data_IF_341930243929
#
_entry.id   IF_341930243929
#
_cell.length_a   1.000
_cell.length_b   1.000
_cell.length_c   1.000
_cell.angle_alpha   90.00
_cell.angle_beta   90.00
_cell.angle_gamma   90.00
#
_symmetry.space_group_name_H-M   'P 1'
#
loop_
_entity.id
_entity.type
_entity.pdbx_description
1 polymer ?
#
# COMPACT_ATOMS: atom_id res chain seq x y z
N UNK A 1 -0.44 -15.19 -15.67
CA UNK A 1 -1.83 -16.30 -14.71
C UNK A 1 -0.68 -15.58 -13.21
N UNK A 2 0.72 -16.17 -13.27
CA UNK A 2 1.24 -15.65 -11.50
C UNK A 2 1.19 -14.40 -11.16
N UNK A 3 1.69 -13.55 -12.49
CA UNK A 3 1.64 -11.76 -12.25
C UNK A 3 0.39 -11.27 -11.77
N UNK A 4 -1.07 -11.73 -12.42
CA UNK A 4 -2.04 -11.61 -11.94
C UNK A 4 -2.43 -12.26 -10.70
N UNK A 5 -1.96 -13.12 -9.84
CA UNK A 5 -2.41 -13.97 -8.58
C UNK A 5 -1.41 -13.06 -7.93
N UNK A 6 -0.15 -12.97 -8.16
CA UNK A 6 0.70 -11.83 -7.55
C UNK A 6 0.05 -10.43 -7.12
N UNK A 7 -0.28 -9.71 -7.73
CA UNK A 7 -0.74 -8.74 -7.69
C UNK A 7 -2.33 -8.73 -7.14
N UNK A 8 -2.68 -9.60 -7.00
CA UNK A 8 -4.19 -9.42 -6.03
C UNK A 8 -4.11 -10.27 -5.03
N UNK A 9 -2.73 -10.31 -4.68
CA UNK A 9 -2.73 -11.09 -3.36
C UNK A 9 -2.64 -12.42 -3.05
N UNK A 10 -3.73 -13.14 -3.95
CA UNK A 10 -3.62 -14.47 -4.08
C UNK A 10 -1.92 -15.63 -4.23
N UNK A 11 -1.69 -15.02 -3.35
CA UNK A 11 -0.04 -15.60 -3.02
C UNK A 11 0.28 -16.78 -3.29
N UNK A 12 -0.55 -17.94 -2.58
CA UNK A 12 -0.39 -19.53 -3.14
C UNK A 12 -0.81 -19.85 -4.24
N UNK A 13 -1.81 -19.34 -4.51
CA UNK A 13 -2.22 -19.31 -6.79
C UNK A 13 -1.03 -19.45 -7.46
N UNK A 14 -0.23 -17.96 -7.16
CA UNK A 14 1.05 -17.59 -7.55
C UNK A 14 2.00 -18.43 -7.77
N UNK A 15 2.22 -19.38 -6.19
CA UNK A 15 3.38 -19.97 -5.78
C UNK A 15 3.08 -21.25 -6.51
N UNK A 16 1.80 -21.54 -6.57
CA UNK A 16 1.24 -23.27 -7.23
C UNK A 16 1.52 -22.81 -7.94
N UNK A 17 0.95 -22.06 -9.43
CA UNK A 17 0.91 -21.96 -10.97
C UNK A 17 2.19 -22.11 -11.12
N UNK A 18 3.50 -21.47 -10.23
CA UNK A 18 4.73 -21.31 -10.63
C UNK A 18 5.25 -22.83 -10.69
N UNK A 19 5.25 -24.04 -9.64
CA UNK A 19 5.37 -25.01 -9.07
C UNK A 19 4.70 -25.98 -10.43
N UNK A 20 3.16 -25.91 -10.97
CA UNK A 20 2.84 -26.46 -11.97
C UNK A 20 3.63 -26.37 -13.79
N UNK A 21 4.22 -25.09 -13.90
CA UNK A 21 5.11 -24.89 -14.63
C UNK A 21 6.12 -25.69 -14.54
N UNK A 22 6.83 -25.85 -13.62
CA UNK A 22 8.14 -26.20 -13.28
C UNK A 22 7.90 -27.70 -13.39
N UNK A 23 7.34 -28.40 -12.75
CA UNK A 23 6.79 -29.61 -13.37
C UNK A 23 6.09 -30.24 -14.55
N UNK A 24 5.69 -29.37 -15.48
CA UNK A 24 5.05 -29.20 -17.15
C UNK A 24 6.95 -29.56 -17.49
N UNK A 25 8.25 -29.08 -16.95
CA UNK A 25 9.10 -28.59 -17.71
C UNK A 25 9.35 -27.63 -18.82
N UNK A 26 8.20 -26.27 -18.36
CA UNK A 26 8.49 -25.41 -18.73
C UNK A 26 9.67 -24.44 -18.22
N UNK A 27 10.59 -23.86 -19.44
CA UNK A 27 11.35 -23.33 -18.86
C UNK A 27 11.09 -21.61 -18.40
N UNK A 28 11.45 -21.18 -17.25
CA UNK A 28 11.08 -20.07 -16.65
C UNK A 28 12.19 -18.97 -17.03
N UNK A 29 11.78 -18.20 -17.19
CA UNK A 29 12.43 -16.59 -17.60
C UNK A 29 12.59 -15.52 -16.35
N UNK A 30 13.40 -14.64 -16.18
CA UNK A 30 13.40 -13.42 -14.92
C UNK A 30 12.04 -13.04 -14.91
N UNK A 31 11.10 -13.07 -15.76
CA UNK A 31 9.55 -12.45 -15.59
C UNK A 31 9.06 -12.66 -14.84
N UNK A 32 9.26 -14.31 -15.11
CA UNK A 32 8.39 -15.75 -14.19
C UNK A 32 8.81 -15.64 -12.91
N UNK A 33 10.02 -15.54 -12.66
CA UNK A 33 10.51 -15.39 -10.80
C UNK A 33 9.97 -14.21 -10.69
N UNK A 34 10.41 -13.07 -11.35
CA UNK A 34 10.15 -11.78 -10.38
C UNK A 34 8.07 -12.04 -10.21
N UNK A 35 7.74 -12.60 -11.17
CA UNK A 35 6.07 -12.64 -10.57
C UNK A 35 5.91 -13.71 -9.59
N UNK A 36 6.57 -14.74 -8.85
CA UNK A 36 6.50 -15.33 -8.18
C UNK A 36 7.17 -14.96 -6.83
N UNK A 37 7.89 -14.81 -7.28
CA UNK A 37 8.73 -13.45 -5.47
C UNK A 37 8.01 -12.06 -5.23
N UNK A 38 7.33 -11.68 -6.14
CA UNK A 38 6.28 -10.65 -6.02
C UNK A 38 4.92 -11.25 -5.04
N UNK A 39 4.80 -12.14 -5.52
CA UNK A 39 3.88 -12.98 -5.17
C UNK A 39 4.44 -13.47 -3.68
N UNK A 40 5.16 -13.78 -2.99
CA UNK A 40 6.03 -14.26 -1.95
C UNK A 40 5.76 -12.52 -1.38
N UNK A 41 6.09 -11.70 -1.55
CA UNK A 41 6.40 -10.29 -1.39
C UNK A 41 4.84 -9.91 -0.49
N UNK A 42 3.97 -10.03 -0.74
CA UNK A 42 2.55 -9.86 -0.93
C UNK A 42 2.06 -10.53 0.63
N UNK A 43 2.22 -11.59 1.18
CA UNK A 43 1.54 -12.12 2.03
C UNK A 43 2.94 -12.68 3.09
N UNK A 44 4.45 -12.14 2.65
CA UNK A 44 5.23 -12.32 3.78
C UNK A 44 5.85 -13.34 3.92
N UNK A 45 6.18 -14.82 2.43
CA UNK A 45 6.21 -15.72 2.34
C UNK A 45 7.94 -15.72 2.44
N UNK A 46 8.81 -15.00 3.26
CA UNK A 46 10.17 -14.83 3.32
C UNK A 46 10.99 -15.72 3.38
N UNK A 47 10.61 -16.66 3.54
CA UNK A 47 11.67 -18.10 2.86
C UNK A 47 11.37 -18.77 1.82
N UNK A 48 9.93 -18.96 1.08
CA UNK A 48 9.93 -19.09 -0.17
C UNK A 48 10.48 -18.21 -1.47
N UNK A 49 10.35 -16.72 -0.97
CA UNK A 49 10.84 -15.91 -1.98
C UNK A 49 12.03 -15.90 -1.58
N UNK A 50 13.22 -16.24 -0.98
CA UNK A 50 14.49 -16.20 -1.04
C UNK A 50 14.52 -17.62 -1.72
N UNK A 51 14.37 -18.13 -1.45
CA UNK A 51 14.68 -19.80 -2.24
C UNK A 51 13.87 -20.08 -3.74
N UNK A 52 13.33 -18.90 -4.48
CA UNK A 52 13.07 -18.55 -5.65
C UNK A 52 14.05 -17.75 -6.13
N UNK A 53 14.19 -16.39 -5.32
CA UNK A 53 15.61 -15.92 -5.54
C UNK A 53 16.75 -16.34 -5.82
N UNK A 54 17.34 -17.26 -5.17
CA UNK A 54 18.66 -18.55 -4.97
C UNK A 54 18.30 -19.24 -6.40
N UNK A 55 17.43 -19.86 -6.91
CA UNK A 55 17.30 -21.25 -7.43
C UNK A 55 17.33 -20.08 -8.99
N UNK A 56 16.88 -19.28 -8.86
CA UNK A 56 16.84 -18.17 -10.00
C UNK A 56 18.20 -17.90 -10.80
N UNK A 57 19.09 -18.18 -9.53
CA UNK A 57 20.53 -17.85 -9.98
C UNK A 57 21.24 -18.78 -9.77
N UNK A 58 21.25 -19.96 -8.80
CA UNK A 58 21.78 -21.31 -8.71
C UNK A 58 21.51 -22.54 -9.88
N UNK A 59 20.00 -22.46 -10.50
CA UNK A 59 19.53 -23.47 -11.00
C UNK A 59 19.30 -23.15 -11.96
N UNK A 60 18.51 -21.56 -12.48
CA UNK A 60 18.19 -21.69 -13.55
C UNK A 60 19.65 -20.36 -14.50
N UNK A 61 20.43 -20.13 -13.80
CA UNK A 61 21.32 -19.16 -14.27
C UNK A 61 21.25 -17.87 -15.11
N UNK A 62 20.10 -17.32 -14.17
CA UNK A 62 18.85 -16.03 -14.48
C UNK A 62 19.90 -15.17 -13.54
N UNK A 63 20.30 -13.77 -14.06
CA UNK A 63 21.41 -12.61 -13.18
C UNK A 63 19.98 -12.10 -12.58
N UNK A 64 19.78 -11.52 -11.12
CA UNK A 64 19.04 -11.00 -10.62
C UNK A 64 19.05 -9.10 -11.45
N UNK A 65 18.03 -8.84 -11.52
CA UNK A 65 17.78 -7.17 -12.24
C UNK A 65 17.34 -6.16 -11.04
N UNK A 66 17.53 -5.50 -11.35
CA UNK A 66 17.06 -4.24 -10.12
C UNK A 66 15.69 -4.70 -9.69
N UNK A 67 14.12 -4.99 -11.15
CA UNK A 67 13.17 -5.05 -10.01
C UNK A 67 13.31 -6.46 -9.20
N UNK A 68 14.17 -7.62 -9.62
CA UNK A 68 13.96 -8.69 -8.34
C UNK A 68 14.37 -8.09 -7.17
N UNK A 69 16.17 -7.43 -6.93
CA UNK A 69 16.48 -6.89 -5.77
C UNK A 69 14.93 -6.02 -5.25
N UNK A 70 14.20 -5.16 -6.02
CA UNK A 70 13.53 -4.18 -5.53
C UNK A 70 11.91 -5.00 -4.67
N UNK A 71 11.98 -6.16 -5.33
CA UNK A 71 10.82 -7.23 -4.94
C UNK A 71 11.39 -7.74 -3.39
N UNK A 72 12.77 -8.34 -3.27
CA UNK A 72 13.50 -8.68 -2.00
C UNK A 72 13.44 -7.87 -1.18
N UNK A 73 13.85 -6.81 -1.62
CA UNK A 73 14.01 -5.84 -0.55
C UNK A 73 12.60 -5.34 0.16
N UNK A 74 11.66 -5.26 -0.79
CA UNK A 74 9.69 -5.34 -0.40
C UNK A 74 9.81 -6.20 0.40
N UNK A 75 10.00 -7.44 0.16
CA UNK A 75 9.52 -8.52 1.24
C UNK A 75 10.49 -8.60 2.60
N UNK A 76 11.49 -8.70 2.58
CA UNK A 76 12.66 -8.35 3.46
C UNK A 76 12.16 -6.96 4.53
N UNK A 77 11.70 -5.74 4.32
CA UNK A 77 11.53 -4.66 5.10
C UNK A 77 9.93 -5.01 5.18
N UNK A 78 9.13 -5.32 4.65
CA UNK A 78 7.78 -5.67 5.36
C UNK A 78 7.72 -6.81 6.41
N UNK A 79 8.90 -7.74 6.08
CA UNK A 79 9.21 -8.82 7.23
C UNK A 79 9.52 -8.11 8.66
N UNK A 80 10.05 -7.19 8.49
CA UNK A 80 10.88 -5.89 9.61
C UNK A 80 12.53 -6.73 10.07
N UNK A 81 12.48 -7.17 8.23
CA UNK A 81 14.15 -7.93 8.71
C UNK A 81 15.58 -6.44 8.01
N UNK A 82 15.20 -5.86 8.20
CA UNK A 82 15.72 -4.32 8.25
C UNK A 82 17.18 -4.30 7.77
N UNK A 83 17.98 -5.12 9.04
CA UNK A 83 19.38 -5.58 8.80
C UNK A 83 19.65 -6.25 7.07
N UNK A 84 18.87 -7.63 7.13
CA UNK A 84 18.85 -8.33 5.73
C UNK A 84 18.92 -7.32 4.50
N UNK A 85 17.81 -6.34 4.81
CA UNK A 85 17.44 -5.53 3.84
C UNK A 85 19.04 -4.63 3.25
N UNK A 86 19.71 -3.99 4.32
CA UNK A 86 20.53 -3.29 4.42
C UNK A 86 21.73 -4.26 3.69
N UNK A 87 22.06 -5.39 4.25
CA UNK A 87 22.91 -6.03 3.45
C UNK A 87 22.52 -6.74 1.91
N UNK A 88 21.76 -7.07 1.79
CA UNK A 88 21.08 -6.96 0.61
C UNK A 88 21.07 -5.59 -0.61
N UNK A 89 20.81 -4.52 0.01
CA UNK A 89 21.47 -3.42 -1.22
C UNK A 89 22.92 -3.10 -1.15
N UNK A 90 23.71 -3.48 -0.03
CA UNK A 90 24.71 -3.22 -0.07
C UNK A 90 26.07 -4.49 -1.50
N UNK A 91 25.26 -5.62 -1.20
CA UNK A 91 25.74 -6.63 -1.98
C UNK A 91 25.16 -6.72 -3.43
N UNK A 92 24.48 -6.00 -3.87
CA UNK A 92 23.92 -5.53 -5.27
C UNK A 92 24.61 -5.31 -5.85
N UNK A 93 25.27 -6.06 -7.30
CA UNK A 93 26.57 -5.78 -8.17
C UNK A 93 26.29 -4.23 -8.95
N UNK A 94 25.14 -4.09 -8.66
CA UNK A 94 24.69 -1.93 -9.39
C UNK A 94 24.46 -1.34 -8.20
N UNK A 95 24.30 0.08 -8.47
CA UNK A 95 24.41 0.92 -7.34
C UNK A 95 22.35 0.72 -7.44
N UNK A 96 22.01 0.43 -6.00
CA UNK A 96 20.61 0.79 -6.20
C UNK A 96 19.79 2.04 -6.57
N UNK A 97 18.66 1.74 -7.38
CA UNK A 97 17.95 2.75 -7.91
C UNK A 97 16.66 3.29 -6.51
N UNK A 98 15.94 3.97 -7.41
CA UNK A 98 15.22 4.55 -6.78
C UNK A 98 14.06 4.04 -6.50
N UNK A 99 13.67 2.86 -6.89
CA UNK A 99 12.12 1.91 -6.48
C UNK A 99 12.78 1.13 -5.21
N UNK A 100 14.76 1.08 -5.21
CA UNK A 100 14.59 0.45 -3.97
C UNK A 100 14.92 1.03 -2.41
N UNK A 101 15.40 2.53 -2.67
CA UNK A 101 15.26 3.42 -1.49
C UNK A 101 13.61 3.68 -1.22
N UNK A 102 13.23 3.79 -2.05
CA UNK A 102 11.46 3.75 -1.66
C UNK A 102 10.51 3.20 -1.19
N UNK A 103 11.39 1.83 -1.38
CA UNK A 103 10.95 0.72 -0.94
C UNK A 103 11.07 0.68 0.75
N UNK A 104 12.08 0.32 0.91
CA UNK A 104 13.06 0.86 2.31
C UNK A 104 12.25 2.14 3.22
N UNK A 105 12.43 2.98 2.54
CA UNK A 105 11.88 4.17 3.49
C UNK A 105 10.24 3.95 3.90
N UNK A 106 9.77 3.45 2.70
CA UNK A 106 8.10 3.28 3.06
C UNK A 106 8.21 2.52 4.57
N UNK A 107 9.11 1.07 4.27
CA UNK A 107 8.78 0.06 5.15
C UNK A 107 9.35 1.05 7.19
N UNK A 108 10.64 1.97 6.97
CA UNK A 108 11.32 2.60 7.45
C UNK A 108 9.90 3.29 8.78
N UNK A 109 8.70 3.55 8.05
CA UNK A 109 7.90 4.39 8.51
C UNK A 109 6.94 3.25 9.70
N UNK A 110 6.27 2.45 8.85
CA UNK A 110 6.31 1.23 9.42
C UNK A 110 6.81 0.36 10.55
N UNK A 111 8.11 0.52 10.70
CA UNK A 111 8.93 -0.33 11.98
C UNK A 111 9.52 0.67 12.93
N UNK A 112 9.19 2.29 12.44
CA UNK A 112 9.10 3.22 13.42
C UNK A 112 10.78 3.88 13.26
N UNK A 113 11.54 2.77 12.40
CA UNK A 113 13.13 3.57 12.29
C UNK A 113 13.79 4.55 11.88
N UNK A 114 13.71 5.72 12.46
CA UNK A 114 14.25 7.25 11.92
C UNK A 114 15.52 7.39 11.05
N UNK A 115 15.99 6.68 11.69
CA UNK A 115 17.67 6.63 11.17
C UNK A 115 17.62 6.10 9.93
N UNK A 116 17.15 5.14 9.37
CA UNK A 116 16.98 4.18 8.56
C UNK A 116 16.07 4.85 7.10
N UNK A 117 15.36 5.80 8.00
CA UNK A 117 14.12 6.64 6.97
C UNK A 117 14.99 7.55 6.79
N UNK A 118 15.61 8.50 7.27
CA UNK A 118 16.33 9.48 6.94
C UNK A 118 17.41 9.39 6.01
N UNK A 119 17.73 8.18 5.56
CA UNK A 119 19.27 7.99 5.19
C UNK A 119 18.70 7.62 3.80
N UNK A 120 17.73 6.33 3.75
CA UNK A 120 17.09 6.04 2.61
C UNK A 120 15.96 7.05 1.84
N UNK A 121 15.91 8.23 2.41
CA UNK A 121 15.23 9.49 1.89
C UNK A 121 16.32 10.74 1.09
N UNK A 122 17.33 10.42 1.77
CA UNK A 122 19.00 11.12 1.30
C UNK A 122 18.85 10.79 0.22
N UNK A 123 19.37 9.15 0.16
CA UNK A 123 19.32 8.36 -1.59
C UNK A 123 18.23 8.91 -2.33
N UNK A 124 17.31 8.91 -1.44
CA UNK A 124 15.81 8.57 -2.88
C UNK A 124 16.02 10.69 -3.05
N UNK A 125 16.20 11.36 -2.32
CA UNK A 125 16.30 12.71 -2.95
C UNK A 125 17.85 13.07 -4.00
N UNK A 126 18.41 12.35 -3.88
CA UNK A 126 19.68 12.11 -4.54
C UNK A 126 19.30 12.22 -5.66
N UNK A 127 18.65 11.48 -6.36
CA UNK A 127 18.12 10.58 -7.43
C UNK A 127 16.98 11.05 -8.48
N UNK A 128 15.90 11.48 -7.11
CA UNK A 128 14.55 12.14 -7.81
C UNK A 128 14.75 13.48 -6.92
N UNK A 129 15.25 14.59 -6.96
CA UNK A 129 14.81 15.71 -6.17
C UNK A 129 13.58 15.86 -6.06
N UNK A 130 12.98 15.85 -6.81
CA UNK A 130 11.36 16.57 -7.43
C UNK A 130 10.24 15.68 -6.78
N UNK A 131 10.70 14.65 -6.57
CA UNK A 131 9.66 13.41 -6.28
C UNK A 131 8.93 13.77 -4.88
N UNK A 132 7.55 14.57 -4.81
CA UNK A 132 6.80 14.82 -3.65
C UNK A 132 6.58 13.70 -3.09
N UNK A 133 7.08 12.39 -2.99
CA UNK A 133 6.52 11.48 -1.85
C UNK A 133 6.80 10.77 -1.33
N UNK A 134 8.76 11.38 -1.51
CA UNK A 134 9.84 11.18 -0.69
C UNK A 134 9.52 12.27 0.27
N UNK A 135 9.72 13.33 0.35
CA UNK A 135 9.37 14.36 1.01
C UNK A 135 8.20 13.99 2.15
N UNK A 136 7.16 13.70 1.64
CA UNK A 136 6.01 13.56 2.20
C UNK A 136 6.13 12.34 3.56
N UNK A 137 6.48 11.13 2.73
CA UNK A 137 7.08 10.22 3.31
C UNK A 137 8.00 10.25 4.77
N UNK A 138 9.16 10.92 4.24
CA UNK A 138 10.04 11.19 5.34
C UNK A 138 9.75 12.55 6.73
N UNK A 139 8.50 13.03 6.35
CA UNK A 139 7.83 14.18 7.07
C UNK A 139 7.14 13.52 7.63
N UNK A 140 6.06 12.61 7.14
CA UNK A 140 5.23 11.51 7.98
C UNK A 140 6.08 10.66 9.21
N UNK A 141 7.73 10.05 8.79
CA UNK A 141 8.35 9.31 9.87
C UNK A 141 8.74 10.27 10.84
N UNK A 142 8.92 11.77 10.83
CA UNK A 142 9.51 12.52 11.68
C UNK A 142 7.89 13.02 12.83
N UNK A 143 7.33 13.42 12.12
CA UNK A 143 5.81 13.66 13.06
C UNK A 143 5.37 12.35 13.99
N UNK A 144 5.24 11.15 13.27
CA UNK A 144 5.06 9.83 13.84
C UNK A 144 6.13 10.03 14.92
N UNK A 145 7.25 10.32 15.35
CA UNK A 145 8.38 9.94 16.02
C UNK A 145 8.25 11.45 17.27
N UNK A 146 7.92 12.47 16.86
CA UNK A 146 7.36 13.69 17.61
C UNK A 146 8.85 14.89 17.57
N UNK A 147 9.29 14.66 16.04
CA UNK A 147 10.07 15.15 15.87
C UNK A 147 9.85 16.42 14.81
N UNK A 148 9.17 17.39 15.14
CA UNK A 148 8.33 18.30 14.74
C UNK A 148 9.40 19.52 14.20
N UNK A 149 10.76 19.82 14.55
CA UNK A 149 11.34 20.63 13.94
C UNK A 149 12.26 20.04 12.49
N UNK A 150 12.79 18.54 12.77
CA UNK A 150 12.95 17.99 11.15
C UNK A 150 11.43 17.90 10.53
N UNK A 151 10.65 17.85 10.65
CA UNK A 151 9.02 17.46 9.83
C UNK A 151 9.17 18.88 8.94
N UNK A 152 9.38 19.92 9.68
CA UNK A 152 8.98 21.55 9.08
C UNK A 152 10.27 22.03 8.37
N UNK A 153 11.60 21.29 8.68
CA UNK A 153 12.68 21.56 7.76
C UNK A 153 12.49 20.98 6.89
N UNK A 154 11.87 19.88 6.52
CA UNK A 154 11.20 18.65 5.26
C UNK A 154 10.64 19.89 4.73
N UNK A 155 9.36 20.27 5.49
CA UNK A 155 8.23 21.20 4.59
C UNK A 155 8.90 22.40 4.17
N UNK A 156 10.31 22.90 4.86
CA UNK A 156 11.07 24.13 3.77
C UNK A 156 11.57 23.58 2.65
N UNK A 157 11.75 22.45 2.79
CA UNK A 157 13.16 22.11 1.85
C UNK A 157 12.19 21.75 0.26
N UNK A 158 10.84 21.59 0.16
CA UNK A 158 9.68 21.14 -0.66
C UNK A 158 9.35 23.00 -1.01
N UNK A 159 9.30 23.82 0.06
CA UNK A 159 8.93 25.37 -0.58
C UNK A 159 10.32 25.76 -0.97
N UNK A 160 11.35 25.30 -1.25
CA UNK A 160 12.19 26.00 -1.73
C UNK A 160 12.80 25.31 -2.98
N UNK A 161 12.33 24.09 -2.79
CA UNK A 161 12.43 22.93 -4.45
C UNK A 161 10.80 23.35 -5.65
N UNK A 162 10.09 23.75 -4.93
CA UNK A 162 8.84 24.35 -5.50
C UNK A 162 8.25 22.79 -5.77
N UNK A 163 8.39 21.78 -4.63
CA UNK A 163 7.56 20.57 -5.14
C UNK A 163 6.28 20.52 -4.03
N UNK A 164 5.27 20.14 -4.79
CA UNK A 164 3.82 19.96 -4.57
C UNK A 164 3.15 18.41 -4.09
N UNK A 165 3.10 18.78 -3.07
CA UNK A 165 2.38 17.12 -2.57
C UNK A 165 1.23 16.52 -3.59
N UNK A 166 1.44 15.31 -3.83
CA UNK A 166 0.00 15.11 -4.93
C UNK A 166 -1.26 14.68 -3.81
N UNK A 167 -2.23 15.09 -3.93
CA UNK A 167 -3.45 15.13 -3.31
C UNK A 167 -4.42 13.20 -3.55
N UNK A 168 -4.41 12.93 -2.24
CA UNK A 168 -4.42 11.42 -2.66
C UNK A 168 -6.47 11.48 -2.99
N UNK A 169 -6.67 10.54 -4.22
CA UNK A 169 -7.74 10.70 -4.79
C UNK A 169 -8.36 9.02 -4.84
N UNK A 170 -9.70 8.79 -4.48
CA UNK A 170 -10.36 7.70 -5.05
C UNK A 170 -11.20 7.75 -6.28
N UNK A 171 -11.37 6.75 -6.65
CA UNK A 171 -12.62 6.89 -7.70
C UNK A 171 -13.39 5.47 -7.76
N UNK A 172 -14.03 5.57 -7.96
CA UNK A 172 -15.34 4.61 -8.44
C UNK A 172 -16.01 4.53 -9.85
N UNK A 173 -15.85 3.70 -10.58
CA UNK A 173 -16.83 3.94 -11.98
C UNK A 173 -18.58 3.07 -11.27
N UNK A 174 -19.59 3.31 -12.12
CA UNK A 174 -20.98 3.46 -11.80
C UNK A 174 -21.56 3.61 -13.21
N UNK A 175 -22.75 2.76 -13.41
CA UNK A 175 -23.18 3.28 -14.77
C UNK A 175 -21.95 3.68 -16.08
N UNK A 176 -20.87 3.47 -16.52
CA UNK A 176 -19.95 4.09 -17.40
C UNK A 176 -19.76 5.06 -16.93
N UNK A 177 -19.81 6.37 -15.44
CA UNK A 177 -19.27 7.20 -15.07
C UNK A 177 -18.55 7.01 -13.85
N UNK A 178 -17.48 7.49 -13.78
CA UNK A 178 -16.24 7.75 -12.82
C UNK A 178 -16.85 9.10 -11.93
N UNK A 179 -17.03 8.02 -10.41
CA UNK A 179 -16.64 9.76 -9.37
C UNK A 179 -16.02 9.27 -8.72
N UNK A 180 -14.80 10.87 -8.66
CA UNK A 180 -13.91 10.93 -7.72
C UNK A 180 -14.06 11.80 -6.60
N UNK A 181 -13.00 11.25 -5.83
CA UNK A 181 -13.12 11.88 -4.17
C UNK A 181 -12.44 11.76 -3.45
N UNK A 182 -11.68 13.61 -3.00
CA UNK A 182 -10.54 13.35 -2.18
C UNK A 182 -11.17 13.75 -0.56
N UNK A 183 -10.15 13.67 -0.19
CA UNK A 183 -10.22 13.72 1.80
C UNK A 183 -11.27 15.23 1.55
N UNK A 184 -12.54 15.16 2.81
CA UNK A 184 -13.32 16.33 2.87
C UNK A 184 -13.96 16.68 1.65
N UNK A 185 -14.25 16.10 0.72
CA UNK A 185 -14.70 16.67 -1.05
C UNK A 185 -16.39 16.53 -0.45
N UNK A 186 -16.79 17.84 -0.94
CA UNK A 186 -18.51 18.12 -0.86
C UNK A 186 -19.00 18.16 -2.15
N UNK A 187 -17.45 18.03 -3.21
CA UNK A 187 -18.11 19.00 -4.48
C UNK A 187 -19.32 17.97 -5.59
N UNK A 188 -19.27 16.62 -4.64
CA UNK A 188 -20.27 15.97 -5.64
C UNK A 188 -21.84 15.80 -5.36
N UNK A 189 -22.54 16.25 -6.26
CA UNK A 189 -24.36 16.27 -6.29
C UNK A 189 -25.00 15.40 -5.06
N UNK A 190 -24.29 14.34 -4.82
CA UNK A 190 -24.90 13.31 -3.85
C UNK A 190 -24.12 13.51 -2.20
N UNK A 191 -23.31 14.58 -2.10
CA UNK A 191 -22.55 14.92 -0.92
C UNK A 191 -23.33 14.28 0.60
N UNK A 192 -24.98 14.90 0.57
CA UNK A 192 -25.32 14.74 1.81
C UNK A 192 -26.08 13.61 2.05
N UNK A 193 -25.70 12.92 0.76
CA UNK A 193 -26.17 11.25 1.13
C UNK A 193 -24.88 10.71 1.54
N UNK A 194 -23.77 11.03 0.82
CA UNK A 194 -22.57 10.27 1.08
C UNK A 194 -22.48 9.98 2.61
N UNK A 195 -22.52 11.78 3.28
CA UNK A 195 -21.97 11.75 4.26
C UNK A 195 -22.93 11.02 5.46
N UNK A 196 -24.16 11.09 4.98
CA UNK A 196 -25.26 10.46 5.95
C UNK A 196 -24.99 8.94 6.16
N UNK A 197 -24.81 8.48 4.61
CA UNK A 197 -24.53 6.71 4.68
C UNK A 197 -22.97 6.34 5.70
N UNK A 198 -21.97 7.32 5.29
CA UNK A 198 -20.96 7.12 5.95
C UNK A 198 -21.32 7.33 8.08
N UNK A 199 -21.74 8.44 8.01
CA UNK A 199 -21.97 8.15 9.62
C UNK A 199 -23.01 6.58 9.79
N UNK A 200 -23.83 6.07 9.20
CA UNK A 200 -24.78 5.54 9.47
C UNK A 200 -23.60 4.13 9.35
N UNK A 201 -22.99 3.64 8.88
CA UNK A 201 -21.40 2.63 8.57
C UNK A 201 -20.84 2.82 9.53
N UNK A 202 -20.25 3.79 10.15
CA UNK A 202 -19.59 3.81 10.87
C UNK A 202 -20.23 3.88 12.67
N UNK A 203 -21.29 4.13 12.65
CA UNK A 203 -21.84 3.97 13.74
C UNK A 203 -21.98 2.11 14.53
N UNK A 204 -22.74 1.79 12.50
CA UNK A 204 -22.44 0.35 12.96
C UNK A 204 -21.24 -0.71 13.16
N UNK A 205 -20.04 0.45 12.64
CA UNK A 205 -19.07 -0.29 12.62
C UNK A 205 -18.09 -0.29 13.98
N UNK A 206 -18.75 0.85 14.67
CA UNK A 206 -18.18 1.13 16.41
C UNK A 206 -18.65 0.31 17.20
N UNK A 207 -19.98 -0.23 17.12
CA UNK A 207 -21.24 -1.24 17.55
C UNK A 207 -20.51 -2.55 17.15
N UNK A 208 -19.66 -2.68 16.20
CA UNK A 208 -19.06 -3.91 15.78
C UNK A 208 -17.56 -4.35 16.40
N UNK A 209 -16.77 -3.36 17.21
CA UNK A 209 -15.94 -3.03 17.52
C UNK A 209 -14.36 -2.79 16.89
N UNK A 210 -14.81 -1.78 15.97
CA UNK A 210 -14.16 -0.87 15.12
C UNK A 210 -13.57 0.35 15.85
N UNK A 211 -12.16 0.52 16.44
CA UNK A 211 -11.75 1.38 16.78
C UNK A 211 -11.02 2.29 16.11
N UNK A 212 -10.69 3.79 15.75
CA UNK A 212 -10.67 4.07 15.07
C UNK A 212 -8.56 4.03 14.63
N UNK A 213 -7.85 4.08 14.61
CA UNK A 213 -6.71 4.26 14.20
C UNK A 213 -5.99 5.36 14.19
N UNK A 214 -5.69 6.29 15.46
CA UNK A 214 -5.57 7.77 14.68
C UNK A 214 -3.80 8.05 14.59
N UNK A 215 -2.78 6.62 14.90
CA UNK A 215 -2.30 7.15 14.52
C UNK A 215 -1.19 7.22 13.00
N UNK A 216 -2.59 7.01 12.40
CA UNK A 216 -2.22 7.41 10.57
C UNK A 216 -2.69 8.89 10.24
N UNK A 217 -2.92 9.54 11.28
CA UNK A 217 -3.09 11.04 10.93
C UNK A 217 -2.13 11.52 11.59
N UNK A 218 -1.06 11.93 10.78
CA UNK A 218 0.19 12.49 11.72
C UNK A 218 -0.08 14.09 11.73
N UNK A 219 -0.63 14.33 12.52
CA UNK A 219 -0.92 16.65 12.21
C UNK A 219 -1.17 16.04 14.07
N UNK A 220 -0.49 17.20 14.44
CA UNK A 220 -0.59 17.68 15.82
C UNK A 220 -1.65 18.51 16.46
N UNK A 221 -2.89 17.55 16.34
CA UNK A 221 -4.19 18.33 16.66
C UNK A 221 -5.10 16.81 17.57
N UNK A 222 -5.85 17.35 18.17
CA UNK A 222 -6.96 16.75 18.87
C UNK A 222 -7.18 15.03 18.29
N UNK A 223 -7.47 14.68 19.34
CA UNK A 223 -7.83 12.93 18.69
C UNK A 223 -9.32 13.37 18.39
N UNK A 224 -10.12 13.95 18.28
CA UNK A 224 -11.99 14.15 17.75
C UNK A 224 -11.39 14.46 16.02
N UNK A 225 -10.55 14.76 16.09
CA UNK A 225 -9.83 15.99 14.98
C UNK A 225 -9.55 14.61 14.40
N UNK A 226 -8.46 14.05 14.40
CA UNK A 226 -8.32 12.90 14.27
C UNK A 226 -8.78 12.03 13.32
N UNK A 227 -10.11 11.64 14.21
CA UNK A 227 -10.63 10.58 14.10
C UNK A 227 -11.59 11.15 12.95
N UNK A 228 -12.14 12.45 12.91
CA UNK A 228 -13.10 12.82 11.77
C UNK A 228 -12.11 13.15 10.66
N UNK A 229 -10.73 13.46 10.65
CA UNK A 229 -9.85 12.54 9.29
C UNK A 229 -10.14 11.80 8.90
N UNK A 230 -9.73 10.82 9.35
CA UNK A 230 -10.13 9.34 8.89
C UNK A 230 -11.34 9.34 8.49
N UNK A 231 -12.65 9.59 8.62
CA UNK A 231 -13.94 8.97 8.08
C UNK A 231 -14.10 10.32 7.47
N UNK A 232 -13.84 11.37 7.25
CA UNK A 232 -13.15 11.87 5.83
C UNK A 232 -12.69 11.67 4.54
N UNK A 233 -11.82 10.36 4.54
CA UNK A 233 -10.86 9.83 3.64
C UNK A 233 -11.83 9.39 2.46
N UNK A 234 -10.77 9.68 1.43
CA UNK A 234 -11.31 9.25 -0.38
C UNK A 234 -12.19 8.57 0.04
N UNK A 235 -11.34 7.46 0.06
CA UNK A 235 -11.85 5.82 0.14
C UNK A 235 -13.06 5.53 0.64
N UNK A 236 -13.59 6.28 1.74
CA UNK A 236 -14.50 6.06 2.53
C UNK A 236 -15.79 6.48 1.83
N UNK A 237 -15.47 8.14 1.45
CA UNK A 237 -16.84 8.39 0.49
C UNK A 237 -16.87 7.88 -0.94
N UNK A 238 -15.95 7.01 -1.29
CA UNK A 238 -15.83 6.16 -2.49
C UNK A 238 -17.02 4.99 -1.99
N UNK A 239 -16.57 4.21 -1.09
CA UNK A 239 -17.58 3.10 -0.69
C UNK A 239 -18.90 3.94 -0.17
N UNK A 240 -19.10 4.89 0.24
CA UNK A 240 -20.45 5.35 1.02
C UNK A 240 -21.80 5.57 -0.61
N UNK A 241 -20.15 6.25 -1.42
CA UNK A 241 -21.32 6.30 -2.61
C UNK A 241 -21.61 5.04 -3.63
N UNK A 242 -20.38 4.15 -3.39
CA UNK A 242 -20.63 2.69 -4.06
C UNK A 242 -22.00 2.04 -3.68
N UNK A 243 -21.96 2.14 -2.07
CA UNK A 243 -23.21 1.40 -1.28
C UNK A 243 -24.34 2.15 -1.80
N UNK A 244 -24.50 3.27 -2.02
CA UNK A 244 -26.16 4.20 -2.10
C UNK A 244 -26.40 3.85 -3.77
N UNK A 245 -25.40 3.77 -4.79
CA UNK A 245 -25.54 3.84 -6.08
C UNK A 245 -25.87 2.58 -6.77
N UNK A 246 -25.43 1.44 -6.14
CA UNK A 246 -25.75 -0.01 -6.78
C UNK A 246 -26.50 -0.77 -5.87
N UNK A 247 -27.21 -1.92 -6.50
CA UNK A 247 -28.25 -2.96 -5.35
C UNK A 247 -27.30 -3.68 -4.09
N UNK A 248 -27.70 -4.14 -3.02
CA UNK A 248 -26.89 -4.87 -2.25
C UNK A 248 -26.44 -6.03 -2.97
N UNK A 249 -25.20 -6.38 -2.44
CA UNK A 249 -24.25 -7.71 -3.08
C UNK A 249 -23.68 -8.00 -4.13
N UNK A 250 -23.68 -6.17 -5.08
CA UNK A 250 -22.88 -6.24 -6.24
C UNK A 250 -21.26 -6.00 -5.86
N UNK A 251 -20.32 -6.48 -6.64
CA UNK A 251 -18.87 -6.09 -6.08
C UNK A 251 -18.59 -4.74 -6.21
N UNK A 252 -17.72 -4.23 -5.42
CA UNK A 252 -17.59 -2.33 -5.57
C UNK A 252 -16.05 -2.64 -5.74
N UNK A 253 -15.61 -1.86 -6.99
CA UNK A 253 -14.83 -1.03 -7.53
C UNK A 253 -13.72 -0.10 -7.20
N UNK A 254 -12.66 0.04 -6.36
CA UNK A 254 -12.61 1.13 -5.76
C UNK A 254 -10.81 1.40 -6.30
N UNK A 255 -10.86 2.56 -6.68
CA UNK A 255 -9.23 3.05 -7.11
C UNK A 255 -8.82 3.82 -6.36
N UNK A 256 -7.53 3.49 -5.87
CA UNK A 256 -6.44 5.21 -4.39
C UNK A 256 -5.61 5.35 -5.62
N UNK A 257 -5.12 6.26 -5.94
CA UNK A 257 -3.80 6.89 -6.25
C UNK A 257 -2.41 6.44 -5.65
N UNK A 258 -2.86 6.61 -4.49
CA UNK A 258 -2.13 6.12 -2.84
C UNK A 258 -1.60 5.02 -2.48
N UNK A 259 -1.47 4.62 -1.86
CA UNK A 259 -1.12 3.55 -0.61
C UNK A 259 -2.45 3.50 0.29
N UNK A 260 -3.18 2.72 0.70
CA UNK A 260 -4.45 2.64 1.53
C UNK A 260 -4.06 2.95 2.93
N UNK A 261 -4.46 3.75 3.23
CA UNK A 261 -3.97 3.57 4.82
C UNK A 261 -4.68 2.58 5.48
N UNK A 262 -3.96 1.66 6.77
CA UNK A 262 -4.28 0.72 7.11
C UNK A 262 -5.76 0.65 8.02
N UNK A 263 -5.91 2.21 8.63
CA UNK A 263 -7.59 1.91 9.12
C UNK A 263 -8.56 2.15 8.00
N UNK A 264 -8.16 2.79 6.93
CA UNK A 264 -9.34 2.57 5.76
C UNK A 264 -9.36 1.25 4.82
N UNK A 265 -8.11 0.10 5.00
CA UNK A 265 -7.48 -0.94 5.13
C UNK A 265 -8.90 -2.02 6.06
N UNK A 266 -8.87 -1.80 7.30
CA UNK A 266 -9.71 -2.39 8.35
C UNK A 266 -10.83 -1.85 7.85
N UNK A 267 -11.48 -0.60 7.61
CA UNK A 267 -12.81 -0.85 7.36
C UNK A 267 -13.24 -0.96 5.76
N UNK A 268 -12.59 -1.36 5.20
CA UNK A 268 -12.81 -2.15 3.76
C UNK A 268 -13.67 -3.75 4.25
N UNK A 269 -12.41 -3.93 5.27
CA UNK A 269 -12.38 -5.37 5.52
C UNK A 269 -13.83 -5.81 6.09
N UNK A 270 -13.97 -4.63 7.23
CA UNK A 270 -15.53 -4.78 8.35
C UNK A 270 -16.65 -4.52 7.66
N UNK A 271 -16.63 -3.32 6.41
CA UNK A 271 -17.53 -3.51 5.27
C UNK A 271 -18.11 -4.63 4.93
N UNK A 272 -17.17 -5.08 4.35
CA UNK A 272 -17.13 -6.19 3.48
C UNK A 272 -17.88 -7.55 4.18
N UNK A 273 -17.53 -7.57 5.41
CA UNK A 273 -18.96 -8.63 6.14
C UNK A 273 -20.24 -7.59 6.82
N UNK A 274 -19.92 -6.77 6.73
CA UNK A 274 -21.33 -6.01 7.57
C UNK A 274 -22.66 -5.82 6.65
N UNK A 275 -22.08 -5.45 5.41
CA UNK A 275 -22.68 -5.57 4.03
C UNK A 275 -22.95 -6.48 3.21
N UNK A 276 -22.38 -7.65 3.28
CA UNK A 276 -22.01 -8.87 3.10
C UNK A 276 -21.83 -8.81 1.39
N UNK A 277 -20.71 -8.33 0.95
CA UNK A 277 -20.15 -7.70 -0.30
C UNK A 277 -19.23 -7.43 -0.50
N UNK A 278 -18.39 -8.27 -1.35
CA UNK A 278 -17.04 -7.70 -2.13
C UNK A 278 -16.64 -6.55 -2.61
N UNK A 279 -15.21 -6.31 -2.11
CA UNK A 279 -15.18 -4.98 -1.97
C UNK A 279 -13.43 -5.12 -2.87
N UNK A 280 -13.54 -4.81 -3.81
CA UNK A 280 -12.26 -4.95 -4.74
C UNK A 280 -11.64 -3.15 -4.41
N UNK A 281 -10.28 -3.66 -4.02
CA UNK A 281 -9.39 -1.90 -3.78
C UNK A 281 -8.11 -1.91 -4.43
N UNK A 282 -7.64 -1.09 -5.57
CA UNK A 282 -7.01 -0.86 -6.40
C UNK A 282 -6.33 0.41 -6.05
N UNK A 283 -4.43 0.07 -5.12
CA UNK A 283 -4.03 1.36 -4.63
C UNK A 283 -2.86 1.32 -5.42
N UNK A 284 -1.82 2.11 -5.23
CA UNK A 284 -0.89 2.16 -6.10
C UNK A 284 0.44 1.01 -6.04
N UNK A 285 -0.14 0.23 -5.66
CA UNK A 285 0.88 -1.38 -5.08
C UNK A 285 0.66 -2.35 -5.89
N UNK A 286 -1.18 -3.15 -5.58
CA UNK A 286 -1.89 -4.13 -5.78
C UNK A 286 -3.20 -3.54 -5.46
N UNK A 287 -4.24 -4.43 -5.81
CA UNK A 287 -5.42 -5.27 -5.23
C UNK A 287 -5.51 -6.14 -4.49
N UNK A 288 -6.41 -5.42 -3.66
CA UNK A 288 -7.11 -5.83 -1.71
C UNK A 288 -8.60 -6.33 -2.48
N UNK A 289 -8.32 -7.60 -2.10
CA UNK A 289 -10.09 -8.19 -2.08
C UNK A 289 -10.50 -8.19 -0.53
N UNK A 290 -11.35 -7.32 -0.46
CA UNK A 290 -12.08 -7.71 0.82
C UNK A 290 -13.75 -8.92 0.98
N UNK A 291 -13.27 -9.27 1.75
CA UNK A 291 -14.78 -10.40 1.26
C UNK A 291 -14.79 -10.69 3.09
N UNK A 292 -16.01 -10.88 3.42
CA UNK A 292 -15.80 -11.44 4.69
C UNK A 292 -15.36 -11.02 5.93
N UNK A 293 -14.91 -10.14 6.22
CA UNK A 293 -14.36 -9.45 6.89
C UNK A 293 -12.69 -10.09 6.77
N UNK A 294 -12.11 -10.67 5.55
CA UNK A 294 -10.72 -11.07 5.02
C UNK A 294 -10.53 -9.95 4.01
N UNK A 295 -9.08 -9.88 3.80
CA UNK A 295 -8.54 -9.50 2.68
C UNK A 295 -7.55 -10.40 2.39
N UNK A 296 -7.31 -10.30 0.66
CA UNK A 296 -6.52 -11.24 0.09
C UNK A 296 -5.20 -11.02 0.47
N UNK A 297 -4.49 -9.43 0.57
CA UNK A 297 -3.50 -9.43 1.36
C UNK A 297 -2.80 -10.04 2.69
N UNK A 298 -3.74 -10.98 3.34
CA UNK A 298 -3.73 -11.93 4.55
C UNK A 298 -2.98 -10.82 5.83
N UNK A 299 -3.28 -9.42 5.59
CA UNK A 299 -3.22 -8.23 6.35
C UNK A 299 -1.64 -8.13 6.88
N UNK A 300 -0.85 -8.93 5.43
CA UNK A 300 0.13 -8.24 5.38
C UNK A 300 0.40 -6.84 4.69
N UNK A 301 0.04 -5.77 5.04
CA UNK A 301 -0.29 -4.61 4.52
C UNK A 301 0.24 -3.76 4.06
#
# INVERSE_FOLDING_TARGET
MISGYAQHGYSMKAIETFRQMEASGIQMDGVTFLAVIMGCTHNGHVVEGQQYFDSMVRDHKINPTMEHYACMVDLYSRAGKLDETMSLIRDMPFPAGAIVWRTLLGACRVHKNVELGKFSADKLLSLEPHDSSTYVLLSNIYAAAGKWKERDEVRKLMDYRKVKKEAGCSWIQIKNKVHSFIAFDKSHPMSDQIYKKLKVIITRLKQDGYSPNTSFVLHDIAEDQKEAMLVAHSERLALAFGLIATPPGTPLQIVKNLRVCGDCHMVMKMVSMIEDREIIMRDCSRFHHFNGGACSCGDFW
#
